data_IF_416554419243
#
_entry.id   IF_416554419243
#
_cell.length_a   1.000
_cell.length_b   1.000
_cell.length_c   1.000
_cell.angle_alpha   90.00
_cell.angle_beta   90.00
_cell.angle_gamma   90.00
#
_symmetry.space_group_name_H-M   'P 1'
#
loop_
_entity.id
_entity.type
_entity.pdbx_description
1 polymer ?
#
# COMPACT_ATOMS: atom_id res chain seq x y z
N UNK A 1 31.40 -1.62 16.97
CA UNK A 1 31.51 -0.35 16.70
C UNK A 1 30.16 0.18 15.71
N UNK A 2 29.14 0.91 15.58
CA UNK A 2 27.82 0.86 15.03
C UNK A 2 28.22 2.54 14.55
N UNK A 3 28.87 2.44 13.49
CA UNK A 3 28.76 3.49 12.87
C UNK A 3 27.54 3.77 11.61
N UNK A 4 26.23 4.45 12.40
CA UNK A 4 25.06 4.81 11.67
C UNK A 4 25.38 5.76 10.72
N UNK A 5 25.31 6.12 9.29
CA UNK A 5 25.89 7.18 8.98
C UNK A 5 24.52 8.11 9.56
N UNK A 6 24.92 9.47 10.36
CA UNK A 6 24.14 10.12 10.44
C UNK A 6 22.94 10.68 9.33
N UNK A 7 21.75 10.51 9.64
CA UNK A 7 20.61 10.61 8.49
C UNK A 7 20.71 12.36 8.23
N UNK A 8 21.74 13.17 8.54
CA UNK A 8 21.43 14.60 8.22
C UNK A 8 22.66 15.02 6.61
N UNK A 9 23.11 14.16 6.38
CA UNK A 9 23.87 14.50 5.60
C UNK A 9 23.71 14.64 4.05
N UNK A 10 22.44 13.86 3.51
CA UNK A 10 22.04 13.86 2.52
C UNK A 10 20.76 15.12 2.58
N UNK A 11 20.45 15.55 3.36
CA UNK A 11 19.44 16.57 3.18
C UNK A 11 19.91 17.79 2.45
N UNK A 12 21.10 17.93 2.54
CA UNK A 12 22.09 19.27 2.49
C UNK A 12 21.92 19.60 0.74
N UNK A 13 22.63 18.55 0.43
CA UNK A 13 22.91 18.17 -1.22
C UNK A 13 21.69 17.59 -1.92
N UNK A 14 20.43 17.37 -1.40
CA UNK A 14 19.20 16.91 -2.07
C UNK A 14 18.70 17.50 -3.01
N UNK A 15 18.87 18.74 -2.81
CA UNK A 15 17.80 19.97 -3.88
C UNK A 15 18.43 19.82 -5.08
N UNK A 16 19.70 20.23 -5.09
CA UNK A 16 19.88 20.13 -6.13
C UNK A 16 20.02 19.14 -7.42
N UNK A 17 20.30 17.83 -6.65
CA UNK A 17 20.25 16.37 -7.25
C UNK A 17 19.06 15.91 -7.38
N UNK A 18 17.78 16.24 -6.52
CA UNK A 18 16.31 16.10 -7.25
C UNK A 18 15.87 16.81 -7.86
N UNK A 19 15.88 17.91 -8.01
CA UNK A 19 15.74 18.61 -9.51
C UNK A 19 16.13 17.95 -10.38
N UNK A 20 17.75 17.59 -10.48
CA UNK A 20 18.51 17.26 -11.84
C UNK A 20 17.09 15.80 -11.57
N UNK A 21 16.86 14.92 -10.89
CA UNK A 21 16.21 13.42 -11.15
C UNK A 21 14.60 14.04 -11.52
N UNK A 22 14.15 14.66 -11.28
CA UNK A 22 12.78 15.34 -11.74
C UNK A 22 12.67 15.77 -12.99
N UNK A 23 14.03 16.19 -14.20
CA UNK A 23 13.76 15.91 -14.83
C UNK A 23 14.16 15.55 -16.17
N UNK A 24 14.77 13.94 -15.07
CA UNK A 24 14.79 12.82 -16.29
C UNK A 24 13.68 12.14 -16.79
N UNK A 25 14.22 11.56 -17.33
CA UNK A 25 13.04 10.61 -18.43
C UNK A 25 13.28 9.17 -17.84
N UNK A 26 11.87 8.48 -18.27
CA UNK A 26 12.27 7.11 -17.67
C UNK A 26 13.25 6.41 -17.83
N UNK A 27 13.84 6.63 -18.61
CA UNK A 27 15.10 5.36 -19.67
C UNK A 27 16.58 5.95 -18.72
N UNK A 28 16.21 7.42 -18.34
CA UNK A 28 17.58 7.89 -17.19
C UNK A 28 16.96 7.08 -16.14
N UNK A 29 16.22 7.71 -15.46
CA UNK A 29 16.06 6.99 -14.11
C UNK A 29 15.79 5.55 -13.54
N UNK A 30 15.24 4.76 -14.71
CA UNK A 30 15.63 3.51 -14.78
C UNK A 30 17.33 2.70 -15.26
N UNK A 31 17.93 3.31 -16.14
CA UNK A 31 19.64 3.27 -16.05
C UNK A 31 20.21 4.14 -14.95
N UNK A 32 20.09 4.95 -14.17
CA UNK A 32 20.55 5.33 -13.02
C UNK A 32 20.36 4.08 -11.63
N UNK A 33 19.23 4.09 -11.29
CA UNK A 33 18.47 3.07 -10.59
C UNK A 33 19.56 1.42 -11.07
N UNK A 34 19.54 1.14 -12.34
CA UNK A 34 20.21 0.01 -12.52
C UNK A 34 21.88 0.32 -12.02
N UNK A 35 22.67 1.56 -12.48
CA UNK A 35 23.48 1.18 -12.33
C UNK A 35 24.13 1.55 -10.84
N UNK A 36 23.43 2.16 -9.70
CA UNK A 36 23.58 2.63 -8.41
C UNK A 36 23.27 2.27 -7.65
N UNK A 37 22.06 1.05 -8.11
CA UNK A 37 21.03 0.22 -6.61
C UNK A 37 21.55 -0.01 -5.67
N UNK A 38 23.14 -0.88 -5.50
CA UNK A 38 23.46 -0.98 -4.08
C UNK A 38 24.70 -0.34 -4.14
N UNK A 39 24.70 1.14 -4.46
CA UNK A 39 25.25 2.15 -3.80
C UNK A 39 24.50 2.84 -3.02
N UNK A 40 23.00 2.90 -3.68
CA UNK A 40 22.42 4.56 -3.39
C UNK A 40 22.18 3.70 -2.37
N UNK A 41 21.47 4.81 -1.14
CA UNK A 41 20.61 4.78 0.55
C UNK A 41 19.79 4.36 -0.28
N UNK A 42 18.83 3.34 0.90
CA UNK A 42 17.57 3.16 0.58
C UNK A 42 16.46 4.27 0.08
N UNK A 43 16.32 6.02 1.11
CA UNK A 43 15.51 6.38 0.38
C UNK A 43 15.71 7.04 -0.53
N UNK A 44 16.99 7.42 -1.23
CA UNK A 44 16.91 7.58 -2.76
C UNK A 44 16.39 6.78 -3.56
N UNK A 45 16.64 4.91 -3.29
CA UNK A 45 15.81 3.98 -3.80
C UNK A 45 14.21 4.41 -4.43
N UNK A 46 13.84 4.36 -3.16
CA UNK A 46 12.59 4.81 -3.17
C UNK A 46 11.67 5.39 -4.07
N UNK A 47 12.46 6.68 -3.67
CA UNK A 47 12.21 8.41 -4.23
C UNK A 47 12.36 8.42 -5.58
N UNK A 48 13.66 7.90 -6.54
CA UNK A 48 13.68 7.74 -7.75
C UNK A 48 13.06 6.55 -8.59
N UNK A 49 12.63 5.52 -7.63
CA UNK A 49 11.45 4.66 -8.35
C UNK A 49 9.93 5.33 -8.36
N UNK A 50 9.23 6.15 -7.16
CA UNK A 50 8.31 7.12 -6.92
C UNK A 50 7.98 7.60 -8.15
N UNK A 51 9.34 8.73 -8.94
CA UNK A 51 9.43 9.33 -10.14
C UNK A 51 9.00 9.04 -11.07
N UNK A 52 9.64 7.77 -11.38
CA UNK A 52 9.51 6.72 -12.28
C UNK A 52 8.23 6.65 -12.71
N UNK A 53 7.09 6.12 -11.09
CA UNK A 53 6.21 5.93 -11.57
C UNK A 53 5.10 6.93 -12.21
N UNK A 54 5.58 8.08 -11.63
CA UNK A 54 4.98 9.49 -11.58
C UNK A 54 5.20 9.91 -13.17
N UNK A 55 6.06 9.13 -13.80
CA UNK A 55 6.19 9.29 -15.28
C UNK A 55 5.75 8.38 -16.15
N UNK A 56 5.03 7.41 -15.67
CA UNK A 56 4.38 6.15 -16.32
C UNK A 56 4.98 5.04 -16.42
N UNK A 57 6.85 4.54 -16.03
CA UNK A 57 7.49 4.13 -15.89
C UNK A 57 7.40 2.19 -15.46
N UNK A 58 6.65 1.88 -16.62
CA UNK A 58 5.91 0.39 -15.91
C UNK A 58 7.04 -0.79 -15.77
N UNK A 59 8.25 -0.09 -16.17
CA UNK A 59 9.55 -1.28 -15.85
C UNK A 59 10.01 -0.69 -14.59
N UNK A 60 9.92 -0.18 -14.07
CA UNK A 60 10.23 0.19 -12.28
C UNK A 60 10.10 -0.81 -11.51
N UNK A 61 9.10 -1.94 -11.73
CA UNK A 61 8.71 -3.10 -10.95
C UNK A 61 9.51 -3.54 -10.17
N UNK A 62 10.34 -3.92 -11.08
CA UNK A 62 11.56 -5.18 -10.27
C UNK A 62 12.07 -4.45 -9.04
N UNK A 63 12.13 -2.90 -9.29
CA UNK A 63 12.91 -1.78 -8.21
C UNK A 63 12.22 -2.13 -6.89
N UNK A 64 10.83 -1.23 -7.35
CA UNK A 64 9.87 -1.70 -6.02
C UNK A 64 9.67 -3.05 -5.02
N UNK A 65 9.80 -4.00 -5.71
CA UNK A 65 10.02 -5.12 -5.15
C UNK A 65 11.32 -5.34 -4.45
N UNK A 66 12.18 -4.81 -4.83
CA UNK A 66 13.70 -4.96 -4.09
C UNK A 66 12.96 -4.08 -2.53
N UNK A 67 12.66 -3.10 -2.79
CA UNK A 67 12.23 -2.08 -1.99
C UNK A 67 11.25 -2.73 -0.71
N UNK A 68 10.35 -3.65 -1.06
CA UNK A 68 9.19 -4.54 -0.14
C UNK A 68 10.45 -5.07 0.71
N UNK A 69 11.65 -5.00 0.44
CA UNK A 69 12.59 -5.57 1.61
C UNK A 69 13.20 -5.39 2.22
N UNK A 70 12.89 -3.51 2.47
CA UNK A 70 13.62 -3.13 2.79
C UNK A 70 13.16 -3.00 4.76
N UNK A 71 14.06 -2.79 5.49
CA UNK A 71 14.16 -3.01 6.85
C UNK A 71 13.10 -1.95 7.46
N UNK A 72 12.94 -0.59 6.80
CA UNK A 72 12.22 0.17 7.18
C UNK A 72 10.71 0.09 6.57
N UNK A 73 10.12 0.47 7.31
CA UNK A 73 8.49 0.25 6.95
C UNK A 73 8.30 1.30 5.97
N UNK A 74 8.71 2.73 5.88
CA UNK A 74 8.10 3.99 5.14
C UNK A 74 8.09 3.19 3.58
N UNK A 75 9.90 2.81 3.46
CA UNK A 75 10.35 2.02 1.97
C UNK A 75 9.28 0.87 1.59
N UNK A 76 9.06 0.17 2.75
CA UNK A 76 8.05 -1.10 1.88
C UNK A 76 6.73 -0.68 1.65
N UNK A 77 5.64 0.36 2.72
CA UNK A 77 4.38 0.54 2.33
C UNK A 77 4.77 1.47 0.79
N UNK A 78 5.56 2.49 0.88
CA UNK A 78 5.89 3.22 -0.67
C UNK A 78 5.73 2.57 -2.13
N UNK A 79 7.02 1.44 -1.62
CA UNK A 79 7.25 0.42 -2.74
C UNK A 79 5.45 -0.13 -3.04
N UNK A 80 4.85 -0.86 -2.33
CA UNK A 80 3.42 -1.12 -1.94
C UNK A 80 2.61 -0.48 -3.10
N UNK A 81 2.33 1.12 -2.46
CA UNK A 81 1.73 1.55 -3.20
C UNK A 81 2.17 1.77 -4.61
N UNK A 82 3.33 2.27 -5.37
CA UNK A 82 3.84 1.98 -6.25
C UNK A 82 3.60 0.87 -7.17
N UNK A 83 3.50 -0.43 -6.69
CA UNK A 83 3.10 -1.88 -7.38
C UNK A 83 1.46 -1.72 -7.80
N UNK A 84 0.53 -0.98 -6.55
CA UNK A 84 -0.88 -1.04 -6.87
C UNK A 84 -1.23 0.13 -7.67
N UNK A 85 -0.32 1.29 -8.30
CA UNK A 85 -0.71 2.35 -9.08
C UNK A 85 -0.01 1.82 -10.64
N UNK A 86 0.43 1.26 -10.28
CA UNK A 86 1.04 -0.11 -11.64
C UNK A 86 -0.02 -0.42 -11.99
N UNK A 87 -0.66 -1.06 -11.48
CA UNK A 87 -1.68 -1.84 -11.73
C UNK A 87 -1.17 -3.49 -11.79
N UNK A 88 -0.26 -3.81 -10.87
CA UNK A 88 0.27 -5.10 -11.29
C UNK A 88 -0.22 -6.36 -10.55
N UNK A 89 -1.28 -6.69 -11.13
CA UNK A 89 -2.05 -7.71 -10.44
C UNK A 89 -1.72 -9.01 -10.55
N UNK A 90 -0.45 -9.30 -11.20
CA UNK A 90 0.37 -10.42 -11.10
C UNK A 90 1.27 -11.04 -9.67
N UNK A 91 1.31 -9.52 -8.79
CA UNK A 91 1.98 -9.96 -7.62
C UNK A 91 0.74 -9.63 -6.44
N UNK A 92 -0.71 -10.75 -6.51
CA UNK A 92 -1.42 -10.40 -5.60
C UNK A 92 -0.87 -11.72 -4.51
N UNK A 93 -0.35 -12.68 -4.54
CA UNK A 93 -0.20 -13.50 -3.58
C UNK A 93 0.83 -13.04 -2.71
N UNK A 94 1.95 -11.93 -3.19
CA UNK A 94 2.94 -11.12 -2.08
C UNK A 94 2.47 -10.19 -1.69
N UNK A 95 0.85 -9.47 -1.91
CA UNK A 95 0.20 -8.63 -1.07
C UNK A 95 -0.69 -9.29 -0.16
N UNK A 96 -0.90 -10.41 0.02
CA UNK A 96 -2.04 -11.15 0.66
C UNK A 96 -0.74 -11.67 1.82
N UNK A 97 0.50 -12.32 1.62
CA UNK A 97 1.60 -12.29 2.59
C UNK A 97 1.97 -11.12 3.17
N UNK A 98 2.14 -9.53 2.51
CA UNK A 98 2.25 -8.64 3.21
C UNK A 98 1.33 -7.95 3.91
N UNK A 99 0.16 -8.36 3.84
CA UNK A 99 -1.11 -8.38 4.71
C UNK A 99 -1.12 -9.07 5.97
N UNK A 100 -0.68 -10.39 5.54
CA UNK A 100 -1.29 -11.03 6.74
C UNK A 100 0.23 -11.12 8.13
N UNK A 101 1.54 -11.06 7.39
CA UNK A 101 3.08 -11.34 7.83
C UNK A 101 3.57 -10.26 8.23
N UNK A 102 3.80 -9.24 7.44
CA UNK A 102 3.95 -7.93 7.69
C UNK A 102 4.61 -7.23 9.08
N UNK A 103 5.71 -6.94 9.55
CA UNK A 103 5.72 -6.64 11.22
C UNK A 103 4.88 -5.25 11.44
N UNK A 104 4.38 -4.26 9.81
CA UNK A 104 4.43 -3.06 10.55
C UNK A 104 2.67 -2.55 10.06
N UNK A 105 2.14 -2.19 11.17
CA UNK A 105 0.69 -2.59 10.76
C UNK A 105 -0.18 -1.27 9.51
N UNK A 106 0.99 -0.53 9.01
CA UNK A 106 0.90 0.69 7.53
C UNK A 106 0.81 -0.12 6.80
N UNK A 107 2.19 -1.09 6.64
CA UNK A 107 2.34 -1.89 5.43
C UNK A 107 0.99 -2.96 5.56
N UNK A 108 0.99 -3.65 6.19
CA UNK A 108 -0.50 -4.34 6.26
C UNK A 108 -2.04 -3.61 5.80
N UNK A 109 -2.16 -2.66 6.22
CA UNK A 109 -3.58 -2.15 5.90
C UNK A 109 -2.86 -1.49 3.99
N UNK A 110 -2.43 -1.08 3.98
CA UNK A 110 -1.81 -0.58 2.56
C UNK A 110 -1.96 -2.04 1.80
N UNK A 111 -1.50 -2.96 2.13
CA UNK A 111 -1.71 -4.46 1.20
C UNK A 111 -3.17 -4.79 1.40
N UNK A 112 -4.15 -4.46 2.17
CA UNK A 112 -5.04 -5.01 1.89
C UNK A 112 -5.93 -3.89 1.21
N UNK A 113 -5.68 -2.50 1.26
CA UNK A 113 -6.08 -1.79 0.62
C UNK A 113 -6.27 -1.63 -1.26
N UNK A 114 -4.66 -2.28 -1.44
CA UNK A 114 -4.26 -2.18 -2.60
C UNK A 114 -4.70 -3.70 -3.39
N UNK A 115 -4.71 -4.39 -2.70
CA UNK A 115 -5.45 -5.83 -3.05
C UNK A 115 -6.94 -5.60 -3.40
N UNK A 116 -7.77 -5.01 -2.86
CA UNK A 116 -8.77 -4.34 -3.21
C UNK A 116 -9.34 -3.59 -4.06
N UNK A 117 -8.04 -2.44 -4.28
CA UNK A 117 -8.21 -1.50 -5.76
C UNK A 117 -8.30 -2.09 -6.69
N UNK A 118 -6.73 -3.02 -6.76
CA UNK A 118 -6.89 -4.19 -7.93
C UNK A 118 -8.01 -5.18 -8.50
N UNK A 119 -8.72 -5.57 -7.74
CA UNK A 119 -9.27 -6.58 -7.83
C UNK A 119 -11.09 -6.04 -7.39
N UNK A 120 -11.60 -4.91 -7.63
CA UNK A 120 -12.19 -4.32 -7.08
C UNK A 120 -13.54 -4.68 -8.20
N UNK A 121 -13.58 -5.19 -9.03
CA UNK A 121 -14.23 -5.37 -10.09
C UNK A 121 -15.29 -6.54 -10.13
N UNK A 122 -14.42 -7.70 -9.26
CA UNK A 122 -14.88 -8.66 -9.09
C UNK A 122 -15.34 -9.50 -7.95
N UNK A 123 -15.07 -8.52 -6.84
CA UNK A 123 -16.09 -8.99 -5.45
C UNK A 123 -15.72 -10.48 -4.79
N UNK A 124 -14.27 -10.10 -4.98
CA UNK A 124 -13.27 -11.21 -4.81
C UNK A 124 -13.54 -11.93 -3.18
N UNK A 125 -13.80 -12.71 -2.61
CA UNK A 125 -14.45 -13.35 -1.36
C UNK A 125 -13.14 -14.07 -0.53
N UNK A 126 -11.94 -13.74 -1.39
CA UNK A 126 -10.56 -14.08 -0.58
C UNK A 126 -10.32 -12.77 0.16
N UNK A 127 -10.39 -11.44 -0.56
CA UNK A 127 -10.34 -10.42 -0.28
C UNK A 127 -11.22 -9.73 0.60
N UNK A 128 -12.55 -10.44 0.54
CA UNK A 128 -13.52 -10.18 1.81
C UNK A 128 -13.31 -11.17 3.12
N UNK A 129 -12.63 -12.16 2.94
CA UNK A 129 -12.48 -13.00 4.23
C UNK A 129 -10.93 -12.25 4.31
N UNK A 130 -10.40 -11.88 4.31
CA UNK A 130 -9.04 -11.15 4.37
C UNK A 130 -9.40 -10.12 5.54
N UNK A 131 -10.45 -9.44 4.32
CA UNK A 131 -10.95 -8.00 5.64
C UNK A 131 -11.67 -8.29 6.45
N UNK A 132 -12.53 -9.39 6.80
CA UNK A 132 -13.24 -10.09 7.78
C UNK A 132 -12.52 -10.20 8.86
N UNK A 133 -11.91 -11.09 8.78
CA UNK A 133 -10.43 -12.08 9.71
C UNK A 133 -9.63 -10.70 9.96
N UNK A 134 -9.66 -9.35 9.27
CA UNK A 134 -9.02 -8.22 9.93
C UNK A 134 -9.52 -7.35 10.92
N UNK A 135 -11.45 -7.51 10.38
CA UNK A 135 -12.26 -6.73 11.20
C UNK A 135 -12.24 -7.59 12.49
N UNK A 136 -12.53 -8.79 12.59
CA UNK A 136 -13.18 -9.67 13.81
C UNK A 136 -11.65 -9.98 14.94
N UNK A 137 -10.01 -9.17 14.47
CA UNK A 137 -9.27 -9.81 14.99
C UNK A 137 -9.48 -8.87 16.37
N UNK A 138 -9.37 -9.33 17.61
CA UNK A 138 -9.27 -8.20 18.92
C UNK A 138 -7.96 -7.45 18.70
N UNK A 139 -7.14 -8.00 18.33
CA UNK A 139 -5.63 -7.20 18.40
C UNK A 139 -5.61 -6.45 17.20
N UNK A 140 -6.19 -6.07 15.94
CA UNK A 140 -6.13 -4.89 15.10
C UNK A 140 -6.51 -3.59 15.60
N UNK A 141 -5.72 -3.03 15.04
CA UNK A 141 -5.72 -1.33 15.33
C UNK A 141 -7.35 -0.96 14.83
N UNK A 142 -7.43 0.48 15.41
CA UNK A 142 -8.89 0.75 14.80
C UNK A 142 -8.74 1.63 13.55
N UNK A 143 -7.34 1.75 12.75
CA UNK A 143 -6.79 1.94 11.52
C UNK A 143 -7.32 0.63 11.05
N UNK A 144 -6.60 -0.08 10.87
CA UNK A 144 -6.45 -1.78 10.37
C UNK A 144 -8.18 -1.93 10.12
N UNK A 145 -8.87 -2.17 11.59
CA UNK A 145 -10.58 -2.46 11.48
C UNK A 145 -11.32 -1.52 10.82
N UNK A 146 -10.72 -0.20 10.39
CA UNK A 146 -11.93 0.70 9.57
C UNK A 146 -10.90 0.30 8.18
N UNK A 147 -10.18 -0.10 7.70
CA UNK A 147 -9.63 -0.25 6.71
C UNK A 147 -10.11 -1.53 5.99
N UNK A 148 -10.46 -2.47 7.08
CA UNK A 148 -11.24 -3.31 6.50
C UNK A 148 -12.60 -3.36 6.34
N UNK A 149 -13.23 -2.15 7.08
CA UNK A 149 -14.35 -1.68 6.66
C UNK A 149 -14.61 -1.16 5.35
N UNK A 150 -13.78 0.05 4.94
CA UNK A 150 -13.68 0.22 3.98
C UNK A 150 -13.16 -0.52 2.35
N UNK A 151 -12.00 -1.80 2.45
CA UNK A 151 -12.53 -2.86 1.81
C UNK A 151 -13.68 -3.81 1.47
N UNK A 152 -14.19 -4.11 2.56
CA UNK A 152 -15.71 -4.82 2.20
C UNK A 152 -16.58 -3.88 1.59
N UNK A 153 -16.41 -2.29 1.76
CA UNK A 153 -17.51 -1.45 1.00
C UNK A 153 -17.09 -1.50 -0.28
N UNK A 154 -15.58 -1.68 -0.98
CA UNK A 154 -15.28 -1.48 -2.08
C UNK A 154 -15.87 -2.95 -2.81
N UNK A 155 -15.62 -3.81 -2.03
CA UNK A 155 -16.17 -5.44 -3.03
C UNK A 155 -17.37 -5.45 -2.75
N UNK A 156 -18.22 -4.64 -2.27
CA UNK A 156 -19.80 -4.72 -2.11
C UNK A 156 -20.55 -3.94 -3.06
N UNK A 157 -19.59 -3.09 -3.55
CA UNK A 157 -20.28 -1.67 -3.88
C UNK A 157 -21.21 -0.76 -3.30
N UNK A 158 -20.88 -1.03 -2.13
CA UNK A 158 -21.20 0.18 -0.95
C UNK A 158 -21.11 1.38 -1.05
N UNK A 159 -22.06 2.55 -0.92
CA UNK A 159 -21.41 3.78 -1.02
C UNK A 159 -20.44 4.34 0.25
N UNK A 160 -19.61 4.94 0.33
CA UNK A 160 -18.87 5.57 1.12
C UNK A 160 -19.34 6.76 1.61
N UNK A 161 -20.07 7.77 0.66
CA UNK A 161 -20.76 8.81 1.08
C UNK A 161 -21.96 9.22 -0.02
N UNK A 162 -22.83 9.92 0.01
CA UNK A 162 -23.28 10.77 -1.03
C UNK A 162 -22.55 10.96 -2.56
N UNK A 163 -20.65 11.33 -1.99
CA UNK A 163 -19.80 11.62 -3.11
C UNK A 163 -19.36 10.42 -3.53
N UNK A 164 -18.83 9.51 -2.68
CA UNK A 164 -17.93 8.07 -3.04
C UNK A 164 -16.66 8.12 -2.67
N UNK A 165 -16.11 9.33 -1.75
CA UNK A 165 -14.96 9.07 -1.39
C UNK A 165 -15.01 8.62 0.05
N UNK A 166 -13.52 7.67 -0.16
CA UNK A 166 -13.22 6.85 1.00
C UNK A 166 -13.33 7.71 2.30
N UNK A 167 -13.79 7.78 3.48
CA UNK A 167 -13.88 9.24 4.51
C UNK A 167 -12.68 8.53 4.95
N UNK A 168 -12.10 10.01 5.06
CA UNK A 168 -10.79 10.02 5.85
C UNK A 168 -11.71 10.23 7.65
N UNK A 169 -11.80 9.13 8.30
CA UNK A 169 -12.08 8.98 9.28
C UNK A 169 -11.30 9.47 10.99
N UNK A 170 -11.80 10.27 11.80
CA UNK A 170 -10.54 10.81 12.85
C UNK A 170 -9.89 9.41 13.31
N UNK A 171 -9.97 8.73 12.60
CA UNK A 171 -9.26 7.34 13.52
C UNK A 171 -9.77 7.10 14.64
N UNK A 172 -11.16 7.53 15.10
CA UNK A 172 -12.05 7.16 16.50
C UNK A 172 -12.66 5.90 16.51
N UNK A 173 -12.38 5.42 17.82
CA UNK A 173 -13.24 3.94 17.87
C UNK A 173 -15.05 4.26 17.65
N UNK A 174 -15.16 5.69 17.71
CA UNK A 174 -16.33 5.90 17.43
C UNK A 174 -16.73 5.77 15.52
N UNK A 175 -15.74 5.36 14.88
CA UNK A 175 -16.30 5.23 13.44
C UNK A 175 -16.37 4.07 13.09
N UNK A 176 -15.77 2.84 14.08
CA UNK A 176 -16.53 1.89 13.79
C UNK A 176 -17.49 1.22 13.95
N UNK A 177 -18.69 2.51 14.33
CA UNK A 177 -20.19 1.98 14.25
C UNK A 177 -20.63 2.75 13.41
N UNK A 178 -20.22 3.33 12.13
CA UNK A 178 -20.48 3.81 10.97
C UNK A 178 -21.35 2.72 10.05
N UNK A 179 -22.76 3.14 9.52
CA UNK A 179 -23.86 2.43 9.59
C UNK A 179 -23.37 1.42 7.89
N UNK A 180 -22.75 2.55 7.08
CA UNK A 180 -21.97 1.94 6.29
C UNK A 180 -20.92 0.91 6.62
N UNK A 181 -20.23 0.91 7.50
CA UNK A 181 -19.24 -0.19 8.13
C UNK A 181 -19.77 -1.56 8.10
N UNK A 182 -20.91 -1.42 9.39
CA UNK A 182 -21.45 -2.25 10.19
C UNK A 182 -22.31 -2.88 9.01
N UNK A 183 -22.68 -2.40 8.05
CA UNK A 183 -23.52 -3.21 6.92
C UNK A 183 -22.80 -3.87 6.13
N UNK A 184 -21.03 -2.66 5.56
CA UNK A 184 -20.52 -4.10 4.83
C UNK A 184 -20.23 -5.41 5.47
N UNK A 185 -19.58 -5.03 6.85
CA UNK A 185 -19.32 -6.27 7.69
C UNK A 185 -20.30 -7.67 8.00
N UNK A 186 -21.78 -6.90 7.60
CA UNK A 186 -23.14 -8.28 7.76
C UNK A 186 -23.27 -8.85 6.60
N UNK A 187 -23.22 -7.57 5.66
CA UNK A 187 -23.47 -8.16 4.08
C UNK A 187 -22.04 -8.96 3.49
N UNK A 188 -20.71 -8.86 4.09
CA UNK A 188 -19.66 -9.81 3.96
C UNK A 188 -19.94 -11.07 4.80
N UNK A 189 -20.52 -11.19 5.98
CA UNK A 189 -20.67 -12.78 6.46
C UNK A 189 -21.59 -13.41 5.57
N UNK A 190 -22.85 -12.44 5.44
CA UNK A 190 -23.86 -13.03 4.19
C UNK A 190 -23.59 -13.76 3.05
N UNK A 191 -22.57 -13.21 2.45
CA UNK A 191 -21.78 -13.48 1.39
C UNK A 191 -20.98 -14.94 1.26
N UNK A 192 -20.38 -14.61 2.70
CA UNK A 192 -18.94 -15.69 2.91
C UNK A 192 -20.10 -17.06 3.31
N UNK A 193 -21.58 -16.93 4.12
CA UNK A 193 -22.37 -18.37 4.53
C UNK A 193 -22.97 -18.97 3.46
N UNK A 194 -23.22 -18.21 2.41
CA UNK A 194 -24.30 -18.62 1.32
C UNK A 194 -23.32 -19.77 0.20
N UNK A 195 -21.94 -19.80 0.54
CA UNK A 195 -21.33 -20.81 -0.36
C UNK A 195 -20.64 -22.04 0.32
N UNK A 196 -21.20 -21.84 1.68
CA UNK A 196 -20.74 -23.50 1.74
C UNK A 196 -22.07 -24.53 1.62
#
# INVERSE_FOLDING_TARGET
MNNKPLESDWLKHEKEEEEIFKTMSCSELLSYLNQHWETLLDGPQIYLAGLAIDKGCQEVAPYLLRCLKNTDPYNRWRALSGLGELGCREYRSLFIDLHLNDSDDVVRQKALLHLSELFRSERDREILQLALSAWDNPNSSIAMRLTAGAVMMYQLDIPHDEQGAPAWWDEEEEDLQHPFILRAVEETRETLLQAT
#
